data_IF_892605259170
#
_entry.id   IF_892605259170
#
_cell.length_a   1.000
_cell.length_b   1.000
_cell.length_c   1.000
_cell.angle_alpha   90.00
_cell.angle_beta   90.00
_cell.angle_gamma   90.00
#
_symmetry.space_group_name_H-M   'P 1'
#
loop_
_entity.id
_entity.type
_entity.pdbx_description
1 polymer ?
#
# COMPACT_ATOMS: atom_id res chain seq x y z
N UNK A 1 -16.92 8.17 -2.62
CA UNK A 1 -17.44 7.66 -0.58
C UNK A 1 -17.69 6.41 -1.30
N UNK A 2 -16.61 5.06 -0.63
CA UNK A 2 -16.76 3.79 -0.84
C UNK A 2 -16.96 3.37 0.31
N UNK A 3 -17.83 2.19 1.26
CA UNK A 3 -17.49 1.25 2.18
C UNK A 3 -17.93 0.09 2.33
N UNK A 4 -16.88 -0.30 2.32
CA UNK A 4 -17.29 -1.84 2.79
C UNK A 4 -16.84 -2.43 3.66
N UNK A 5 -17.87 -3.56 4.30
CA UNK A 5 -17.82 -4.36 5.33
C UNK A 5 -18.44 -5.88 5.46
N UNK A 6 -17.44 -6.54 5.82
CA UNK A 6 -16.99 -8.07 5.99
C UNK A 6 -17.05 -8.75 6.87
N UNK A 7 -18.31 -9.41 7.44
CA UNK A 7 -17.95 -10.45 8.52
C UNK A 7 -17.50 -11.86 7.78
N UNK A 8 -16.88 -13.01 8.17
CA UNK A 8 -16.32 -14.19 7.85
C UNK A 8 -16.17 -15.02 9.06
N UNK A 9 -16.87 -15.90 8.62
CA UNK A 9 -16.31 -17.14 9.77
C UNK A 9 -15.71 -18.40 8.70
N UNK A 10 -14.49 -19.34 9.67
CA UNK A 10 -14.01 -20.30 9.14
C UNK A 10 -14.08 -21.38 9.90
N UNK A 11 -14.64 -22.52 9.65
CA UNK A 11 -15.33 -23.68 10.04
C UNK A 11 -13.80 -24.83 10.01
N UNK A 12 -13.24 -24.41 9.07
CA UNK A 12 -11.83 -25.51 9.27
C UNK A 12 -10.41 -24.25 9.81
N UNK A 13 -9.41 -25.21 10.21
CA UNK A 13 -7.69 -24.70 10.37
C UNK A 13 -7.40 -24.02 9.23
N UNK A 14 -5.96 -22.87 9.40
CA UNK A 14 -5.84 -22.24 8.06
C UNK A 14 -4.90 -22.14 9.08
N UNK A 15 -3.91 -21.59 7.77
CA UNK A 15 -2.47 -20.65 8.04
C UNK A 15 -2.32 -19.71 9.05
N UNK A 16 -1.70 -20.08 10.02
CA UNK A 16 -1.91 -18.80 11.02
C UNK A 16 -2.97 -18.74 12.25
N UNK A 17 -3.81 -19.41 11.93
CA UNK A 17 -5.42 -20.13 12.44
C UNK A 17 -5.54 -21.35 12.51
N UNK A 18 -5.27 -22.28 13.32
CA UNK A 18 -5.27 -23.69 13.91
C UNK A 18 -6.77 -23.86 14.44
N UNK A 19 -7.43 -22.83 14.81
CA UNK A 19 -8.52 -22.81 15.36
C UNK A 19 -9.73 -22.12 14.71
N UNK A 20 -10.86 -22.92 14.43
CA UNK A 20 -11.76 -22.06 13.54
C UNK A 20 -12.21 -21.03 13.94
N UNK A 21 -12.37 -20.10 13.22
CA UNK A 21 -12.60 -18.56 14.02
C UNK A 21 -13.53 -17.72 13.75
N UNK A 22 -13.86 -16.33 14.06
CA UNK A 22 -14.71 -15.19 13.10
C UNK A 22 -14.04 -14.15 12.75
N UNK A 23 -14.05 -13.04 11.77
CA UNK A 23 -13.51 -12.05 12.03
C UNK A 23 -14.11 -11.33 11.01
N UNK A 24 -13.71 -9.62 11.17
CA UNK A 24 -14.38 -8.30 10.28
C UNK A 24 -13.75 -7.67 9.51
N UNK A 25 -13.96 -7.42 8.62
CA UNK A 25 -12.78 -6.05 7.88
C UNK A 25 -14.06 -5.25 7.50
N UNK A 26 -13.21 -3.97 7.57
CA UNK A 26 -14.31 -2.65 7.16
C UNK A 26 -13.28 -1.84 6.83
N UNK A 27 -13.91 -1.15 5.29
CA UNK A 27 -12.69 -0.65 4.88
C UNK A 27 -13.56 0.64 4.02
N UNK A 28 -12.91 1.77 3.93
CA UNK A 28 -13.73 2.76 4.16
C UNK A 28 -12.71 3.44 2.66
N UNK A 29 -13.01 4.12 1.30
CA UNK A 29 -12.62 5.08 0.45
C UNK A 29 -12.97 6.28 0.56
N UNK A 30 -12.42 7.48 0.77
CA UNK A 30 -13.14 8.64 0.09
C UNK A 30 -11.85 9.51 -0.86
N UNK A 31 -12.46 9.38 -2.18
CA UNK A 31 -11.67 11.10 -3.00
C UNK A 31 -12.16 11.92 -3.13
N UNK A 32 -11.73 12.70 -3.36
CA UNK A 32 -12.12 14.38 -3.92
C UNK A 32 -11.57 14.48 -4.98
N UNK A 33 -12.02 14.76 -6.82
CA UNK A 33 -11.21 15.32 -7.45
C UNK A 33 -11.37 16.66 -7.65
N UNK A 34 -10.53 17.63 -8.45
CA UNK A 34 -10.63 18.86 -8.82
C UNK A 34 -9.78 19.04 -9.62
N UNK A 35 -9.87 20.03 -10.19
CA UNK A 35 -9.40 20.51 -11.60
C UNK A 35 -7.82 20.05 -11.99
N UNK A 36 -6.76 20.41 -10.66
CA UNK A 36 -5.39 20.42 -10.27
C UNK A 36 -4.80 19.19 -9.73
N UNK A 37 -5.94 19.10 -8.64
CA UNK A 37 -6.01 17.71 -7.80
C UNK A 37 -6.38 16.59 -7.40
N UNK A 38 -6.33 16.05 -6.79
CA UNK A 38 -6.71 14.34 -6.72
C UNK A 38 -6.26 14.07 -5.20
N UNK A 39 -7.06 14.06 -4.18
CA UNK A 39 -7.35 13.74 -2.82
C UNK A 39 -7.56 12.16 -2.02
N UNK A 40 -6.99 11.03 -1.95
CA UNK A 40 -7.50 10.52 -1.53
C UNK A 40 -7.14 9.77 -0.39
N UNK A 41 -8.09 9.30 0.42
CA UNK A 41 -8.31 8.85 2.09
C UNK A 41 -8.56 7.21 1.74
N UNK A 42 -7.95 6.41 2.61
CA UNK A 42 -7.60 5.00 2.44
C UNK A 42 -8.10 4.30 4.22
N UNK A 43 -9.05 3.78 4.43
CA UNK A 43 -8.98 3.59 5.85
C UNK A 43 -9.26 2.00 5.77
N UNK A 44 -8.55 1.54 6.32
CA UNK A 44 -8.78 -0.34 6.72
C UNK A 44 -8.59 -1.10 8.12
N UNK A 45 -9.76 -1.82 8.38
CA UNK A 45 -9.79 -2.31 10.09
C UNK A 45 -9.89 -3.84 9.74
N UNK A 46 -8.95 -4.54 9.97
CA UNK A 46 -9.25 -6.06 10.24
C UNK A 46 -8.92 -6.39 11.47
N UNK A 47 -9.95 -7.60 11.83
CA UNK A 47 -10.40 -8.27 13.44
C UNK A 47 -9.92 -9.56 12.79
N UNK A 48 -9.35 -10.14 12.99
CA UNK A 48 -9.46 -12.02 12.67
C UNK A 48 -8.62 -12.52 13.60
N UNK A 49 -8.65 -13.60 13.87
CA UNK A 49 -8.18 -14.79 14.96
C UNK A 49 -6.60 -15.25 14.60
N UNK A 50 -5.97 -15.07 15.30
CA UNK A 50 -4.24 -15.60 15.24
C UNK A 50 -3.82 -16.65 15.86
N UNK A 51 -3.43 -17.70 15.72
CA UNK A 51 -2.58 -18.31 16.60
C UNK A 51 -1.53 -17.63 17.57
N UNK A 52 -1.21 -17.94 18.62
CA UNK A 52 -0.51 -17.57 19.79
C UNK A 52 0.54 -18.89 19.94
N UNK A 53 1.74 -18.77 19.75
CA UNK A 53 3.01 -19.75 20.03
C UNK A 53 3.74 -19.18 21.58
N UNK A 54 2.84 -18.20 22.16
CA UNK A 54 3.45 -18.34 23.56
C UNK A 54 3.49 -19.06 24.61
N UNK A 55 3.96 -19.90 24.44
CA UNK A 55 3.83 -21.53 25.89
C UNK A 55 3.52 -22.67 25.27
N UNK A 56 2.93 -23.82 25.90
CA UNK A 56 3.15 -25.03 25.90
C UNK A 56 1.70 -25.32 25.04
N UNK A 57 0.89 -24.90 25.20
CA UNK A 57 -0.87 -24.52 24.22
C UNK A 57 -1.07 -23.79 22.83
N UNK A 58 -1.03 -24.13 22.19
CA UNK A 58 -1.68 -22.92 21.17
C UNK A 58 -3.32 -22.56 21.39
N UNK A 59 -3.16 -21.01 21.80
CA UNK A 59 -3.99 -20.39 21.73
C UNK A 59 -4.62 -19.58 20.75
N UNK A 60 -5.65 -19.26 20.75
CA UNK A 60 -6.45 -18.21 19.15
C UNK A 60 -6.58 -16.62 20.04
N UNK A 61 -5.71 -15.71 19.13
CA UNK A 61 -6.24 -14.64 19.99
C UNK A 61 -6.80 -13.90 19.03
N UNK A 62 -7.07 -12.28 19.10
CA UNK A 62 -8.03 -11.64 18.32
C UNK A 62 -6.71 -10.59 17.72
N UNK A 63 -6.34 -10.14 16.52
CA UNK A 63 -5.38 -9.99 15.86
C UNK A 63 -6.20 -8.27 15.26
N UNK A 64 -5.85 -7.21 15.59
CA UNK A 64 -6.38 -6.00 15.27
C UNK A 64 -5.08 -5.51 14.15
N UNK A 65 -5.46 -5.41 12.83
CA UNK A 65 -5.17 -4.20 12.04
C UNK A 65 -5.68 -3.33 11.33
N UNK A 66 -4.87 -2.02 11.41
CA UNK A 66 -5.35 -1.27 10.74
C UNK A 66 -4.78 -0.35 9.83
N UNK A 67 -5.16 -0.01 8.61
CA UNK A 67 -4.24 0.64 7.73
C UNK A 67 -4.82 1.96 7.42
N UNK A 68 -3.90 3.02 7.25
CA UNK A 68 -4.19 4.47 6.97
C UNK A 68 -3.83 4.95 5.74
N UNK A 69 -4.14 5.50 4.80
CA UNK A 69 -3.42 6.06 3.54
C UNK A 69 -4.07 7.30 3.17
N UNK A 70 -2.99 8.43 3.20
CA UNK A 70 -3.86 9.88 2.06
C UNK A 70 -2.79 9.83 1.50
N UNK A 71 -3.15 10.18 -0.10
CA UNK A 71 -2.56 10.35 -1.12
C UNK A 71 -3.12 11.44 -1.98
N UNK A 72 -2.36 12.09 -2.41
CA UNK A 72 -2.59 13.43 -3.12
C UNK A 72 -1.31 13.35 -4.16
N UNK A 73 -2.18 14.04 -5.29
CA UNK A 73 -1.67 14.14 -6.65
C UNK A 73 -2.31 15.61 -7.30
N UNK A 74 -1.28 16.54 -7.20
CA UNK A 74 -1.13 17.56 -8.31
C UNK A 74 -0.72 17.52 -9.31
N UNK A 75 -1.03 18.71 -9.88
CA UNK A 75 -0.82 18.96 -11.98
C UNK A 75 -0.16 20.09 -11.58
N UNK A 76 0.99 20.20 -11.52
CA UNK A 76 1.98 21.30 -11.84
C UNK A 76 1.84 22.01 -12.97
N UNK A 77 1.50 21.18 -14.13
CA UNK A 77 1.45 21.88 -15.57
C UNK A 77 0.80 20.36 -16.37
N UNK A 78 0.52 20.75 -17.39
CA UNK A 78 -0.35 19.38 -18.50
C UNK A 78 0.59 18.50 -18.52
N UNK A 79 1.79 18.41 -18.40
CA UNK A 79 3.36 17.26 -18.55
C UNK A 79 3.54 16.85 -17.27
N UNK A 80 3.71 17.99 -15.81
CA UNK A 80 4.48 17.42 -15.24
C UNK A 80 3.45 17.43 -13.90
N UNK A 81 3.07 16.19 -13.62
CA UNK A 81 2.50 15.67 -11.97
C UNK A 81 3.29 15.08 -11.26
N UNK A 82 2.51 16.13 -9.46
CA UNK A 82 3.57 15.53 -8.52
C UNK A 82 2.71 14.60 -7.80
N UNK A 83 3.20 13.57 -7.22
CA UNK A 83 2.05 12.22 -6.10
C UNK A 83 2.50 12.47 -4.69
N UNK A 84 1.82 12.60 -3.96
CA UNK A 84 2.74 12.70 -2.43
C UNK A 84 1.85 11.72 -1.77
N UNK A 85 2.26 10.12 -0.87
CA UNK A 85 1.89 9.01 -0.43
C UNK A 85 2.40 9.03 1.00
N UNK A 86 1.51 9.32 2.15
CA UNK A 86 1.67 8.34 3.21
C UNK A 86 1.29 7.64 3.71
N UNK A 87 1.21 6.57 4.23
CA UNK A 87 0.44 5.35 4.89
C UNK A 87 1.46 5.20 6.24
N UNK A 88 0.43 4.42 7.28
CA UNK A 88 0.36 4.27 8.69
C UNK A 88 -0.71 2.72 8.59
N UNK A 89 0.39 1.90 9.58
CA UNK A 89 -0.30 0.69 9.76
C UNK A 89 -0.10 0.33 10.97
N UNK A 90 -1.46 0.10 11.77
CA UNK A 90 -1.20 -0.34 13.30
C UNK A 90 -1.20 -1.64 13.45
N UNK A 91 -1.04 -2.42 14.27
CA UNK A 91 -1.06 -4.26 14.32
C UNK A 91 -1.03 -4.08 16.07
N UNK A 92 -2.00 -4.79 16.65
CA UNK A 92 -2.12 -5.41 17.80
C UNK A 92 -2.57 -6.58 18.13
N UNK A 93 -1.55 -7.32 18.63
CA UNK A 93 -1.94 -8.63 19.09
C UNK A 93 -1.76 -8.74 20.52
N UNK A 94 -2.80 -8.88 21.66
CA UNK A 94 -2.42 -9.19 23.06
C UNK A 94 -1.84 -7.38 23.17
N UNK A 95 -0.49 -7.77 24.10
CA UNK A 95 -0.17 -6.76 24.95
C UNK A 95 1.14 -5.81 23.96
N UNK A 96 1.00 -6.43 22.66
CA UNK A 96 2.00 -6.36 21.95
C UNK A 96 1.25 -5.40 20.74
N UNK A 97 2.07 -4.24 20.42
CA UNK A 97 1.23 -3.11 19.52
C UNK A 97 2.72 -2.64 18.66
N UNK A 98 2.83 -2.82 17.72
CA UNK A 98 3.38 -2.39 16.63
C UNK A 98 2.93 -1.33 15.26
N UNK A 99 3.54 -0.52 14.54
CA UNK A 99 3.43 0.27 14.13
C UNK A 99 4.47 0.78 12.88
N UNK A 100 4.18 0.88 12.07
CA UNK A 100 5.03 0.97 10.96
C UNK A 100 3.77 2.18 9.93
N UNK A 101 5.03 3.12 9.06
CA UNK A 101 4.85 3.94 8.08
C UNK A 101 5.95 4.01 7.13
N UNK A 102 4.94 4.86 6.18
CA UNK A 102 5.46 4.84 4.45
C UNK A 102 5.68 6.31 4.25
N UNK A 103 6.36 7.19 3.32
CA UNK A 103 6.20 8.25 2.64
C UNK A 103 7.03 7.80 1.36
N UNK A 104 5.91 8.48 0.62
CA UNK A 104 6.78 8.31 -0.84
C UNK A 104 6.28 9.73 -1.76
N UNK A 105 7.32 10.18 -2.56
CA UNK A 105 6.73 11.32 -3.79
C UNK A 105 7.19 10.45 -5.08
N UNK A 106 6.56 11.03 -5.62
CA UNK A 106 6.67 10.45 -7.42
C UNK A 106 6.31 11.91 -7.81
N UNK A 107 7.23 12.02 -8.69
CA UNK A 107 7.25 13.35 -10.01
C UNK A 107 6.88 12.26 -11.37
N UNK A 108 6.22 12.78 -12.04
CA UNK A 108 5.63 12.05 -13.47
C UNK A 108 5.18 12.91 -14.44
N UNK A 109 6.35 12.83 -15.28
CA UNK A 109 6.45 13.56 -16.26
C UNK A 109 6.11 12.72 -17.69
N UNK A 110 5.48 13.62 -18.80
CA UNK A 110 4.73 13.20 -19.78
C UNK A 110 4.86 13.96 -20.82
N UNK A 111 5.54 13.87 -21.79
CA UNK A 111 5.57 14.66 -23.38
C UNK A 111 4.80 14.11 -24.06
N UNK A 112 3.55 14.96 -25.31
CA UNK A 112 3.36 13.78 -26.37
C UNK A 112 4.29 14.54 -27.36
N UNK A 113 5.03 15.27 -27.84
CA UNK A 113 6.06 15.77 -28.50
C UNK A 113 7.12 14.77 -28.97
N UNK A 114 7.75 14.29 -27.54
CA UNK A 114 8.82 13.47 -27.77
C UNK A 114 8.14 11.50 -27.13
N UNK A 115 7.03 11.60 -27.32
CA UNK A 115 6.49 10.42 -26.41
C UNK A 115 7.12 9.98 -25.74
N UNK A 116 7.64 10.56 -24.64
CA UNK A 116 8.73 10.38 -23.55
C UNK A 116 7.88 10.57 -22.25
N UNK A 117 7.83 9.63 -21.54
CA UNK A 117 7.19 9.30 -20.43
C UNK A 117 8.53 8.63 -18.97
N UNK A 118 8.37 9.97 -18.09
CA UNK A 118 9.36 9.74 -17.18
C UNK A 118 8.64 9.50 -16.17
N UNK A 119 9.04 8.65 -14.69
CA UNK A 119 8.58 8.77 -13.41
C UNK A 119 9.64 8.84 -12.54
N UNK A 120 9.91 9.84 -11.49
CA UNK A 120 10.92 9.24 -10.68
C UNK A 120 10.22 9.30 -9.32
N UNK A 121 10.70 8.08 -8.46
CA UNK A 121 10.11 8.14 -7.31
C UNK A 121 11.13 7.94 -5.98
N UNK A 122 10.55 8.56 -4.95
CA UNK A 122 11.52 8.87 -3.50
C UNK A 122 10.56 8.43 -2.51
N UNK A 123 10.90 6.77 -1.88
CA UNK A 123 10.35 6.71 -0.82
C UNK A 123 10.88 6.05 0.34
N UNK A 124 10.52 6.53 1.71
CA UNK A 124 11.05 6.50 3.03
C UNK A 124 10.09 5.45 3.84
N UNK A 125 10.58 4.28 4.07
CA UNK A 125 9.61 3.78 5.07
C UNK A 125 10.51 3.08 6.68
N UNK A 126 9.40 3.11 7.43
CA UNK A 126 9.69 2.16 8.88
C UNK A 126 9.10 1.81 9.66
N UNK A 127 9.08 0.29 10.00
CA UNK A 127 8.39 -1.00 10.21
C UNK A 127 8.75 -1.21 11.37
N UNK A 128 7.93 -1.17 12.64
CA UNK A 128 8.62 -2.21 13.88
C UNK A 128 8.76 -3.71 13.59
N UNK A 129 8.28 -3.91 12.62
CA UNK A 129 8.13 -5.69 12.08
C UNK A 129 7.78 -5.76 10.61
N UNK A 130 7.49 -7.00 10.29
CA UNK A 130 7.40 -7.58 8.95
C UNK A 130 5.55 -7.75 9.06
N UNK A 131 4.75 -7.73 10.56
CA UNK A 131 3.24 -7.71 11.01
C UNK A 131 2.62 -6.03 10.30
N UNK A 132 3.79 -5.45 10.30
CA UNK A 132 3.51 -3.62 9.82
C UNK A 132 3.79 -3.18 8.66
N UNK A 133 4.68 -4.40 7.86
CA UNK A 133 4.60 -4.01 6.35
C UNK A 133 3.96 -3.53 5.68
N UNK A 134 4.25 -2.36 4.60
CA UNK A 134 3.31 -1.88 3.98
C UNK A 134 4.00 -1.93 2.05
N UNK A 135 2.63 -2.44 1.66
CA UNK A 135 2.51 -2.28 0.49
C UNK A 135 2.34 -1.27 -0.67
N UNK A 136 3.28 -0.96 -1.26
CA UNK A 136 3.40 0.42 -2.22
C UNK A 136 3.05 -0.48 -4.11
N UNK A 137 2.50 -0.01 -4.53
CA UNK A 137 2.41 -0.67 -5.67
C UNK A 137 3.83 0.53 -6.53
N UNK A 138 4.71 -0.08 -7.47
CA UNK A 138 5.55 0.68 -8.27
C UNK A 138 5.39 0.68 -9.52
N UNK A 139 5.42 1.29 -10.54
CA UNK A 139 5.13 1.53 -12.24
C UNK A 139 7.13 0.52 -12.82
N UNK A 140 6.53 -0.41 -13.32
CA UNK A 140 7.27 -1.04 -13.66
C UNK A 140 7.73 -0.75 -15.14
N UNK A 141 8.13 -1.43 -15.98
CA UNK A 141 8.08 -1.77 -17.26
C UNK A 141 7.17 -2.45 -17.61
N UNK A 142 6.80 -2.31 -19.47
CA UNK A 142 5.58 -3.11 -19.60
C UNK A 142 5.43 -4.39 -19.19
N UNK A 143 4.46 -5.02 -19.16
CA UNK A 143 3.77 -6.23 -18.25
C UNK A 143 5.00 -6.56 -16.81
N UNK A 144 5.24 -5.92 -16.47
CA UNK A 144 6.48 -5.62 -15.37
C UNK A 144 5.11 -5.46 -14.07
N UNK A 145 4.69 -6.10 -12.94
CA UNK A 145 3.78 -5.68 -12.06
C UNK A 145 5.03 -6.13 -10.60
N UNK A 146 5.42 -4.95 -10.26
CA UNK A 146 5.97 -4.60 -8.53
C UNK A 146 4.92 -4.04 -7.77
N UNK A 147 5.14 -4.96 -6.52
CA UNK A 147 4.60 -4.48 -5.44
C UNK A 147 4.62 -5.00 -4.13
N UNK A 148 5.73 -4.05 -4.16
CA UNK A 148 6.97 -4.95 -3.09
C UNK A 148 6.49 -4.73 -1.34
N UNK A 149 6.40 -5.67 -0.85
CA UNK A 149 6.55 -5.17 0.97
C UNK A 149 7.26 -5.03 1.39
N UNK A 150 7.40 -3.76 1.74
CA UNK A 150 8.21 -2.42 2.63
C UNK A 150 8.17 -2.69 4.10
N UNK A 151 9.25 -3.15 4.79
CA UNK A 151 9.56 -3.76 6.16
C UNK A 151 11.21 -3.45 6.24
N UNK A 152 10.65 -3.09 8.27
CA UNK A 152 11.90 -2.58 8.95
C UNK A 152 12.33 -1.02 8.38
N UNK A 153 13.36 -0.51 8.30
CA UNK A 153 13.58 0.97 7.85
C UNK A 153 14.48 0.65 6.53
N UNK A 154 13.85 2.01 5.93
CA UNK A 154 15.09 1.99 4.65
C UNK A 154 14.51 3.17 3.53
N UNK A 155 14.90 3.22 2.64
CA UNK A 155 14.97 4.22 1.94
C UNK A 155 14.85 3.30 0.60
N UNK A 156 13.93 4.17 -0.71
CA UNK A 156 13.84 3.22 -1.65
C UNK A 156 13.43 4.15 -2.95
N UNK A 157 14.19 4.82 -4.12
CA UNK A 157 13.83 5.45 -5.19
C UNK A 157 14.34 4.48 -6.79
N UNK A 158 13.32 4.87 -7.36
CA UNK A 158 13.32 4.60 -8.79
C UNK A 158 13.43 5.24 -10.10
N UNK A 159 13.79 5.63 -11.13
CA UNK A 159 13.76 6.03 -12.36
C UNK A 159 12.85 5.21 -13.44
N UNK A 160 11.98 5.35 -13.86
CA UNK A 160 11.55 4.62 -14.92
C UNK A 160 11.15 5.68 -16.41
N UNK A 161 11.51 4.79 -17.20
CA UNK A 161 11.85 6.19 -18.54
C UNK A 161 10.95 5.17 -19.65
N UNK A 162 9.97 5.43 -20.19
CA UNK A 162 9.45 5.08 -21.38
C UNK A 162 9.37 5.89 -22.53
N UNK A 163 9.84 5.50 -23.75
CA UNK A 163 10.79 6.13 -24.77
C UNK A 163 9.90 5.68 -26.14
N UNK A 164 9.08 5.95 -27.08
CA UNK A 164 9.20 5.92 -28.58
C UNK A 164 9.70 6.76 -29.67
N UNK A 165 10.89 6.62 -29.70
CA UNK A 165 11.48 7.35 -30.65
C UNK A 165 11.07 7.29 -31.46
N UNK A 166 10.79 6.08 -31.98
CA UNK A 166 9.88 6.14 -33.61
C UNK A 166 8.39 5.26 -33.78
N UNK A 167 7.77 5.68 -34.67
CA UNK A 167 6.72 5.02 -34.28
C UNK A 167 6.39 3.35 -34.26
N UNK A 168 7.36 2.81 -34.31
CA UNK A 168 7.70 1.03 -34.50
C UNK A 168 8.39 0.81 -33.64
N UNK A 169 9.31 1.53 -32.65
CA UNK A 169 10.22 1.07 -31.89
C UNK A 169 9.74 1.71 -30.68
N UNK A 170 9.59 0.76 -29.29
CA UNK A 170 9.37 1.09 -28.20
C UNK A 170 10.09 0.93 -27.48
N UNK A 171 11.56 1.45 -26.49
CA UNK A 171 12.08 1.27 -25.20
C UNK A 171 11.44 1.58 -24.08
N UNK A 172 11.78 0.60 -23.27
CA UNK A 172 11.47 0.26 -21.60
C UNK A 172 12.48 0.19 -20.32
#
# INVERSE_FOLDING_TARGET
INIYCDRFRFFSPRYQATIPGKGKEIVGDVTFNCSRWDCSFHFKHEDKPEDDKTGEKLQSVSRVKQEYRLQLTYSICERLKSRTRTSYTHYVKKERQEGGYLFYQDLMYSSLQTSLKAQFRFAYFDTDSYNTRIYAYENNVLYGYSFPALYDRGIRSYLNLNWKPFTLITLY
#
